data_IF_089190863226
#
_entry.id   IF_089190863226
#
_cell.length_a   1.000
_cell.length_b   1.000
_cell.length_c   1.000
_cell.angle_alpha   90.00
_cell.angle_beta   90.00
_cell.angle_gamma   90.00
#
_symmetry.space_group_name_H-M   'P 1'
#
loop_
_entity.id
_entity.type
_entity.pdbx_description
1 polymer ?
#
# COMPACT_ATOMS: atom_id res chain seq x y z
N UNK A 1 -2.29 3.69 3.06
CA UNK A 1 -2.18 2.42 2.23
C UNK A 1 -1.90 1.46 2.75
N UNK A 2 -2.01 -0.05 2.58
CA UNK A 2 -1.71 -1.67 3.12
C UNK A 2 -0.61 -1.53 2.10
N UNK A 3 0.26 -2.92 2.88
CA UNK A 3 1.27 -3.47 1.63
C UNK A 3 1.16 -4.83 2.43
N UNK A 4 1.24 -6.34 1.18
CA UNK A 4 1.26 -7.30 1.65
C UNK A 4 2.25 -8.04 1.04
N UNK A 5 3.02 -8.66 1.46
CA UNK A 5 4.10 -9.85 0.81
C UNK A 5 3.45 -11.15 0.25
N UNK A 6 2.05 -10.46 0.60
CA UNK A 6 1.86 -12.05 0.18
C UNK A 6 0.69 -12.22 -1.18
N UNK A 7 0.12 -13.18 -1.76
CA UNK A 7 -0.74 -12.90 -2.63
C UNK A 7 -2.44 -12.13 -2.55
N UNK A 8 -3.23 -11.69 -2.81
CA UNK A 8 -4.36 -10.50 -2.48
C UNK A 8 -5.39 -12.06 -1.95
N UNK A 9 -5.50 -11.34 -0.69
CA UNK A 9 -6.80 -12.38 -0.36
C UNK A 9 -8.28 -11.07 -0.03
N UNK A 10 -9.41 -11.67 -0.20
CA UNK A 10 -10.72 -10.81 0.28
C UNK A 10 -10.20 -9.74 1.48
N UNK A 11 -9.96 -11.12 2.35
CA UNK A 11 -9.84 -10.54 3.82
C UNK A 11 -9.06 -8.78 4.02
N UNK A 12 -8.11 -8.60 2.75
CA UNK A 12 -7.44 -7.76 2.91
C UNK A 12 -8.45 -6.22 2.47
N UNK A 13 -9.08 -6.53 1.59
CA UNK A 13 -10.10 -5.23 1.07
C UNK A 13 -11.17 -4.91 2.36
N UNK A 14 -11.57 -5.80 3.30
CA UNK A 14 -12.05 -5.83 4.46
C UNK A 14 -11.40 -4.64 5.32
N UNK A 15 -9.83 -5.20 5.44
CA UNK A 15 -9.31 -4.56 6.43
C UNK A 15 -8.96 -2.99 5.99
N UNK A 16 -8.65 -2.57 4.37
CA UNK A 16 -8.13 -1.50 4.05
C UNK A 16 -9.65 -0.82 3.97
N UNK A 17 -11.26 -1.12 3.92
CA UNK A 17 -11.88 -0.49 4.23
C UNK A 17 -12.42 0.16 5.16
N UNK A 18 -11.76 -0.24 6.34
CA UNK A 18 -12.37 -0.66 7.47
C UNK A 18 -11.30 0.76 8.03
N UNK A 19 -9.97 0.95 7.25
CA UNK A 19 -9.33 2.62 7.65
C UNK A 19 -9.83 3.76 6.66
N UNK A 20 -10.37 2.91 6.05
CA UNK A 20 -11.06 4.25 5.06
C UNK A 20 -12.49 4.84 6.08
N UNK A 21 -12.93 4.19 6.43
CA UNK A 21 -14.21 4.55 7.24
C UNK A 21 -13.60 5.55 8.52
N UNK A 22 -12.66 5.06 9.15
CA UNK A 22 -11.89 5.37 10.04
C UNK A 22 -11.61 6.97 10.02
N UNK A 23 -10.79 7.06 8.55
CA UNK A 23 -10.69 8.23 8.38
C UNK A 23 -11.83 9.11 8.02
N UNK A 24 -12.63 8.35 6.99
CA UNK A 24 -13.54 9.22 6.64
C UNK A 24 -14.66 9.71 7.76
N UNK A 25 -14.74 9.11 8.68
CA UNK A 25 -15.44 9.65 10.52
C UNK A 25 -14.55 10.20 10.90
N UNK A 26 -13.40 10.32 10.86
CA UNK A 26 -12.84 10.90 12.28
C UNK A 26 -11.85 12.04 11.95
N UNK A 27 -11.52 11.97 10.85
CA UNK A 27 -10.43 12.89 10.49
C UNK A 27 -10.68 13.77 9.25
N UNK A 28 -11.56 13.55 8.49
CA UNK A 28 -11.43 13.92 6.78
C UNK A 28 -12.22 15.31 6.99
N UNK A 29 -12.44 16.53 6.30
CA UNK A 29 -13.17 17.74 6.62
C UNK A 29 -14.18 17.80 4.93
N UNK A 30 -14.83 18.49 5.48
CA UNK A 30 -15.69 19.08 4.26
C UNK A 30 -14.82 19.45 2.91
N UNK A 31 -13.37 19.63 3.03
CA UNK A 31 -12.98 20.42 2.51
C UNK A 31 -11.76 18.89 1.69
N UNK A 32 -12.07 17.84 2.17
CA UNK A 32 -11.20 16.96 1.76
C UNK A 32 -11.85 16.15 0.80
N UNK A 33 -11.35 15.72 -0.15
CA UNK A 33 -11.72 14.67 -1.09
C UNK A 33 -11.99 13.50 -0.63
N UNK A 34 -12.49 12.48 -0.93
CA UNK A 34 -12.96 11.10 -0.22
C UNK A 34 -11.26 10.56 -0.66
N UNK A 35 -10.96 9.34 1.31
CA UNK A 35 -10.35 8.94 1.00
C UNK A 35 -9.55 7.54 0.17
N UNK A 36 -8.35 7.69 -0.42
CA UNK A 36 -8.52 6.39 -1.41
C UNK A 36 -7.71 5.63 -0.92
N UNK A 37 -8.09 3.60 -0.84
CA UNK A 37 -7.04 2.97 -0.69
C UNK A 37 -6.50 2.67 -1.39
N UNK A 38 -5.25 2.46 -0.84
CA UNK A 38 -4.03 1.61 -2.16
C UNK A 38 -3.85 0.37 -1.45
N UNK A 39 -4.21 -0.88 -2.06
CA UNK A 39 -3.24 -1.96 -1.79
C UNK A 39 -2.28 -1.96 -1.95
N UNK A 40 -1.46 -2.72 -2.08
CA UNK A 40 -0.46 -3.41 -2.72
C UNK A 40 -0.02 -4.54 -2.37
N UNK A 41 -0.14 -5.61 -3.12
CA UNK A 41 0.43 -7.29 -3.53
C UNK A 41 1.26 -8.15 -4.14
N UNK A 42 2.13 -8.78 -3.82
CA UNK A 42 2.97 -9.56 -4.10
C UNK A 42 2.21 -9.73 -5.91
N UNK A 43 0.94 -10.60 -5.40
CA UNK A 43 0.11 -10.98 -6.99
C UNK A 43 -1.46 -10.74 -7.03
N UNK A 44 -2.03 -10.99 -7.70
CA UNK A 44 -3.40 -10.50 -7.61
C UNK A 44 -3.87 -11.54 -8.27
N UNK A 45 -5.49 -11.95 -8.94
CA UNK A 45 -6.62 -12.37 -9.41
C UNK A 45 -7.16 -11.51 -9.86
N UNK A 46 -7.04 -10.91 -10.75
CA UNK A 46 -8.48 -9.71 -11.19
C UNK A 46 -9.46 -9.85 -10.62
N UNK A 47 -10.24 -11.07 -11.31
CA UNK A 47 -11.62 -11.68 -10.84
C UNK A 47 -11.51 -11.70 -9.43
N UNK A 48 -10.88 -12.20 -8.53
CA UNK A 48 -10.96 -12.55 -7.16
C UNK A 48 -10.75 -11.35 -6.60
N UNK A 49 -10.13 -9.86 -6.91
CA UNK A 49 -10.12 -8.74 -6.88
C UNK A 49 -11.56 -7.84 -7.13
N UNK A 50 -12.29 -7.94 -8.29
CA UNK A 50 -13.23 -7.96 -8.89
C UNK A 50 -14.39 -8.46 -8.00
N UNK A 51 -14.58 -9.20 -7.52
CA UNK A 51 -15.58 -10.33 -6.56
C UNK A 51 -15.53 -9.58 -5.54
N UNK A 52 -14.23 -9.07 -4.89
CA UNK A 52 -14.01 -8.92 -3.68
C UNK A 52 -14.72 -7.31 -3.36
N UNK A 53 -14.44 -6.76 -4.48
CA UNK A 53 -14.96 -4.75 -4.76
C UNK A 53 -16.09 -4.47 -5.02
N UNK A 54 -16.63 -5.61 -5.59
CA UNK A 54 -17.75 -5.33 -6.22
C UNK A 54 -19.12 -3.97 -5.45
N UNK A 55 -18.54 -5.01 -4.53
CA UNK A 55 -20.16 -3.85 -3.50
C UNK A 55 -19.15 -3.20 -1.91
N UNK A 56 -17.79 -2.66 -2.21
CA UNK A 56 -17.19 -2.34 -1.64
C UNK A 56 -17.32 -0.76 -2.44
N UNK A 57 -18.12 0.29 -1.42
CA UNK A 57 -18.34 1.89 -1.76
C UNK A 57 -17.19 2.42 -1.74
N UNK A 58 -16.27 2.59 -0.70
CA UNK A 58 -14.83 3.09 -0.75
C UNK A 58 -13.97 2.66 -2.23
N UNK A 59 -13.45 3.59 -2.15
CA UNK A 59 -12.61 3.92 -3.53
C UNK A 59 -10.91 3.07 -3.12
N UNK A 60 -11.33 1.91 -3.73
CA UNK A 60 -9.97 1.13 -3.30
C UNK A 60 -9.64 0.38 -4.87
N UNK A 61 -8.31 0.44 -4.35
CA UNK A 61 -7.09 0.22 -6.19
C UNK A 61 -6.19 -0.98 -5.42
N UNK A 62 -6.12 -1.53 -5.87
CA UNK A 62 -5.53 -3.56 -6.40
C UNK A 62 -4.28 -2.99 -6.63
N UNK A 63 -2.94 -3.41 -6.43
CA UNK A 63 -1.94 -3.25 -7.67
C UNK A 63 -0.96 -4.48 -7.40
N UNK A 64 -0.13 -5.07 -7.97
CA UNK A 64 0.92 -5.71 -7.92
C UNK A 64 2.02 -4.99 -7.49
N UNK A 65 3.15 -5.87 -6.82
CA UNK A 65 4.52 -5.07 -6.65
C UNK A 65 5.29 -6.24 -7.41
N UNK A 66 6.70 -5.20 -8.10
CA UNK A 66 7.43 -5.94 -9.32
C UNK A 66 8.77 -6.04 -7.95
N UNK A 67 9.31 -7.06 -8.07
CA UNK A 67 11.00 -7.26 -7.45
C UNK A 67 11.66 -7.26 -8.37
N UNK A 68 12.33 -6.05 -8.69
CA UNK A 68 13.46 -5.88 -9.98
C UNK A 68 15.22 -6.05 -9.06
N UNK A 69 15.81 -7.10 -9.13
CA UNK A 69 16.97 -7.21 -8.42
C UNK A 69 17.88 -6.15 -9.75
N UNK A 70 17.45 -5.38 -11.07
CA UNK A 70 17.83 -4.27 -11.59
C UNK A 70 17.34 -2.95 -11.24
N UNK A 71 17.99 -1.83 -10.68
CA UNK A 71 18.03 -0.62 -10.12
C UNK A 71 17.58 -0.04 -11.53
N UNK A 72 16.80 0.89 -11.99
CA UNK A 72 16.06 1.65 -13.18
C UNK A 72 17.45 2.54 -12.87
N UNK A 73 18.71 2.84 -14.19
CA UNK A 73 19.90 3.96 -14.12
C UNK A 73 19.15 5.03 -13.35
N UNK A 74 18.16 5.66 -13.58
CA UNK A 74 17.56 6.89 -13.33
C UNK A 74 17.75 7.05 -10.98
N UNK A 75 17.78 5.87 -10.60
CA UNK A 75 17.16 5.86 -9.31
C UNK A 75 18.12 5.60 -8.58
N UNK A 76 19.76 5.51 -9.26
CA UNK A 76 20.91 4.73 -8.90
C UNK A 76 21.72 6.27 -7.29
N UNK A 77 21.10 7.35 -8.54
CA UNK A 77 21.69 8.15 -7.55
C UNK A 77 20.78 8.67 -6.49
N UNK A 78 19.40 8.31 -6.10
CA UNK A 78 18.45 8.45 -5.14
C UNK A 78 18.07 8.08 -4.14
N UNK A 79 18.65 6.29 -4.18
CA UNK A 79 19.11 5.64 -2.92
C UNK A 79 20.11 5.94 -2.29
N UNK A 80 19.45 6.07 -0.78
CA UNK A 80 20.90 6.37 0.60
C UNK A 80 21.92 5.03 0.09
N UNK A 81 22.99 5.65 0.80
CA UNK A 81 23.78 4.12 0.92
C UNK A 81 24.17 3.57 1.53
N UNK A 82 24.92 2.28 2.10
CA UNK A 82 24.61 1.11 2.55
C UNK A 82 25.40 2.16 4.13
N UNK A 83 26.26 3.03 4.25
CA UNK A 83 26.73 3.50 5.44
C UNK A 83 25.57 4.05 6.00
N UNK A 84 24.86 5.13 5.34
CA UNK A 84 23.74 6.04 5.76
C UNK A 84 22.51 4.83 6.56
N UNK A 85 22.13 3.68 5.55
CA UNK A 85 21.59 2.65 5.81
C UNK A 85 21.30 2.47 7.30
N UNK A 86 22.46 1.67 7.08
CA UNK A 86 23.30 1.29 8.68
C UNK A 86 23.29 1.91 9.55
N UNK A 87 23.52 3.07 9.80
CA UNK A 87 23.83 4.40 11.06
C UNK A 87 22.25 4.71 10.93
N UNK A 88 20.90 4.92 10.06
CA UNK A 88 19.68 5.08 10.82
C UNK A 88 19.15 3.81 11.31
N UNK A 89 19.43 2.78 10.88
CA UNK A 89 18.80 1.58 11.57
C UNK A 89 19.64 1.01 12.89
N UNK A 90 21.00 1.52 13.15
CA UNK A 90 21.15 1.55 14.20
C UNK A 90 20.83 2.69 15.61
N UNK A 91 20.44 3.83 14.66
CA UNK A 91 19.87 4.70 16.07
C UNK A 91 18.17 4.31 16.00
N UNK A 92 18.01 3.32 15.65
CA UNK A 92 16.38 3.24 15.53
C UNK A 92 16.57 1.84 16.81
N UNK A 93 17.61 0.76 17.06
CA UNK A 93 17.76 -0.29 17.76
C UNK A 93 18.39 0.41 19.42
N UNK A 94 18.06 1.69 19.43
CA UNK A 94 18.77 2.07 20.72
C UNK A 94 17.69 2.63 21.53
#
# INVERSE_FOLDING_TARGET
MELKSVKFKPEFAGQLNFYISAIDGEIKTELDNPTIGILICKSKNNTVVEYALNRVESPIGVSEYTITKNLPDELKDTLPTIEEIEAELEEIVE
#
